data_IF_780084731287
#
_entry.id   IF_780084731287
#
_cell.length_a   1.000
_cell.length_b   1.000
_cell.length_c   1.000
_cell.angle_alpha   90.00
_cell.angle_beta   90.00
_cell.angle_gamma   90.00
#
_symmetry.space_group_name_H-M   'P 1'
#
loop_
_entity.id
_entity.type
_entity.pdbx_description
1 polymer ?
#
# COMPACT_ATOMS: atom_id res chain seq x y z
N UNK A 1 15.70 10.35 12.81
CA UNK A 1 14.67 9.36 12.68
C UNK A 1 13.78 9.73 13.68
N UNK A 2 12.69 9.62 13.37
CA UNK A 2 11.33 9.38 14.59
C UNK A 2 10.58 8.26 14.76
N UNK A 3 10.43 8.01 16.18
CA UNK A 3 9.53 6.55 16.45
C UNK A 3 8.82 6.30 17.90
N UNK A 4 7.72 5.87 17.96
CA UNK A 4 6.97 5.85 19.24
C UNK A 4 7.53 4.98 19.93
N UNK A 5 7.98 3.51 19.07
CA UNK A 5 8.23 2.47 19.70
C UNK A 5 10.02 2.33 19.93
N UNK A 6 10.97 2.91 20.90
CA UNK A 6 12.71 3.09 21.43
C UNK A 6 12.85 1.67 20.81
N UNK A 7 11.94 0.54 20.80
CA UNK A 7 12.84 -0.97 20.38
C UNK A 7 13.32 -1.42 19.29
N UNK A 8 12.40 -0.98 18.51
CA UNK A 8 12.30 -1.11 16.99
C UNK A 8 13.35 -0.14 16.08
N UNK A 9 14.73 -1.22 16.37
CA UNK A 9 15.76 -1.15 15.44
C UNK A 9 15.52 -2.46 14.91
N UNK A 10 14.35 -3.26 13.96
CA UNK A 10 14.17 -3.67 13.46
C UNK A 10 15.68 -4.39 12.77
N UNK A 11 16.87 -4.34 12.99
CA UNK A 11 18.03 -4.91 12.13
C UNK A 11 17.53 -6.36 11.30
N UNK A 12 16.93 -6.78 11.83
CA UNK A 12 16.48 -8.32 10.71
C UNK A 12 15.67 -7.89 9.88
N UNK A 13 14.98 -7.00 9.41
CA UNK A 13 14.48 -6.10 8.11
C UNK A 13 15.33 -5.44 6.99
N UNK A 14 16.78 -4.85 8.15
CA UNK A 14 17.88 -4.79 6.79
C UNK A 14 17.87 -6.05 6.03
N UNK A 15 17.85 -5.29 4.63
CA UNK A 15 18.15 -6.62 3.67
C UNK A 15 20.06 -6.99 3.92
N UNK A 16 20.38 -8.26 4.03
CA UNK A 16 21.09 -8.93 4.01
C UNK A 16 22.54 -8.32 3.20
N UNK A 17 22.10 -7.60 1.84
CA UNK A 17 22.95 -7.24 0.88
C UNK A 17 22.66 -5.76 1.21
N UNK A 18 22.59 -5.14 1.90
CA UNK A 18 23.20 -3.57 2.74
C UNK A 18 24.28 -3.63 2.87
N UNK A 19 24.84 -4.36 3.92
CA UNK A 19 26.07 -4.67 4.23
C UNK A 19 26.98 -4.81 2.98
N UNK A 20 26.32 -5.58 2.46
CA UNK A 20 27.49 -5.90 0.86
C UNK A 20 27.81 -4.60 0.22
N UNK A 21 26.28 -3.80 -0.14
CA UNK A 21 26.19 -2.73 -1.21
C UNK A 21 26.96 -1.82 -0.43
N UNK A 22 26.98 -1.76 1.21
CA UNK A 22 27.03 -0.02 1.55
C UNK A 22 28.67 -0.04 2.48
N UNK A 23 29.21 -1.74 3.24
CA UNK A 23 30.25 -1.63 3.78
C UNK A 23 30.02 -1.47 4.93
N UNK A 24 28.68 -0.92 5.25
CA UNK A 24 28.14 -0.53 6.71
C UNK A 24 27.19 -1.86 7.35
N UNK A 25 27.56 -1.80 8.65
CA UNK A 25 26.98 -2.88 9.54
C UNK A 25 25.53 -1.81 9.77
N UNK A 26 24.46 -3.00 10.13
CA UNK A 26 23.31 -2.70 10.40
C UNK A 26 23.07 -1.57 11.56
N UNK A 27 24.07 -1.84 12.53
CA UNK A 27 23.91 -1.05 13.73
C UNK A 27 24.45 0.14 13.66
N UNK A 28 25.56 0.37 12.51
CA UNK A 28 26.62 1.45 12.44
C UNK A 28 25.56 2.62 11.63
N UNK A 29 24.82 1.94 10.98
CA UNK A 29 23.75 2.55 10.14
C UNK A 29 23.08 3.41 11.10
N UNK A 30 23.02 3.84 12.11
CA UNK A 30 21.91 4.26 13.08
C UNK A 30 22.74 5.30 13.97
N UNK A 31 24.09 5.00 13.84
CA UNK A 31 25.39 5.76 14.69
C UNK A 31 25.16 7.56 14.15
N UNK A 32 25.08 8.14 15.07
CA UNK A 32 24.60 9.72 14.74
C UNK A 32 23.95 10.22 14.25
N UNK A 33 22.60 9.58 14.34
CA UNK A 33 21.36 9.86 14.01
C UNK A 33 20.33 10.22 15.37
N UNK A 34 20.32 11.43 14.83
CA UNK A 34 19.36 11.91 15.86
C UNK A 34 17.79 11.20 15.76
N UNK A 35 17.13 11.16 17.17
CA UNK A 35 15.76 10.23 17.48
C UNK A 35 15.29 11.01 18.21
N UNK A 36 13.82 11.09 17.57
CA UNK A 36 12.68 11.95 18.21
C UNK A 36 11.78 10.67 18.51
N UNK A 37 11.42 10.77 20.08
CA UNK A 37 9.52 10.09 19.87
C UNK A 37 8.56 11.07 19.35
N UNK A 38 8.85 12.36 19.68
CA UNK A 38 7.56 13.15 18.51
C UNK A 38 8.27 13.35 17.22
N UNK A 39 8.05 12.97 16.17
CA UNK A 39 8.20 13.18 14.69
C UNK A 39 7.92 14.82 14.55
N UNK A 40 6.96 15.79 14.98
CA UNK A 40 7.15 17.30 14.83
C UNK A 40 8.42 17.88 15.49
N UNK A 41 9.33 17.19 16.38
CA UNK A 41 10.82 17.57 16.35
C UNK A 41 11.56 17.02 15.52
N UNK A 42 11.02 16.63 14.47
CA UNK A 42 12.15 16.26 13.00
C UNK A 42 11.89 16.76 11.99
N UNK A 43 10.74 17.58 12.35
CA UNK A 43 9.78 18.37 11.15
C UNK A 43 10.55 19.80 11.36
N UNK A 44 11.67 19.80 12.56
CA UNK A 44 11.45 21.19 12.31
C UNK A 44 13.21 21.67 12.30
N UNK A 45 14.04 20.20 11.86
CA UNK A 45 15.55 20.74 11.73
C UNK A 45 15.42 20.44 9.87
N UNK A 46 16.15 21.78 9.81
CA UNK A 46 16.49 22.19 8.76
C UNK A 46 17.74 21.85 7.47
N UNK A 47 18.12 21.07 8.05
CA UNK A 47 18.82 19.99 8.09
C UNK A 47 18.20 18.75 6.72
N UNK A 48 17.28 18.86 7.45
CA UNK A 48 16.38 17.76 6.60
C UNK A 48 15.36 18.49 5.58
N UNK A 49 15.17 17.79 4.39
CA UNK A 49 14.98 18.02 2.58
C UNK A 49 13.50 17.24 2.62
N UNK A 50 13.69 15.82 3.05
CA UNK A 50 13.13 14.80 2.73
C UNK A 50 12.60 13.81 3.78
N UNK A 51 11.09 13.43 4.02
CA UNK A 51 10.77 12.81 5.05
C UNK A 51 10.13 11.66 4.17
N UNK A 52 10.97 10.30 4.54
CA UNK A 52 10.28 9.15 4.49
C UNK A 52 8.81 8.51 5.48
N UNK A 53 8.09 8.58 4.95
CA UNK A 53 6.88 7.96 6.30
C UNK A 53 7.07 6.16 5.60
N UNK A 54 7.24 5.34 6.82
CA UNK A 54 6.90 4.22 7.15
C UNK A 54 6.12 3.69 8.05
N UNK A 55 5.37 4.69 8.82
CA UNK A 55 4.28 4.14 10.07
C UNK A 55 2.95 3.43 9.23
N UNK A 56 2.04 3.09 10.42
CA UNK A 56 1.46 2.64 10.33
C UNK A 56 0.42 3.71 9.03
N UNK A 57 -0.61 2.49 8.95
CA UNK A 57 -1.30 3.43 7.83
C UNK A 57 -2.72 4.50 8.05
N UNK A 58 -2.95 4.79 9.42
CA UNK A 58 -3.62 5.72 10.00
C UNK A 58 -2.95 6.90 10.38
N UNK A 59 -1.47 7.20 10.45
CA UNK A 59 -0.68 7.91 10.18
C UNK A 59 -0.20 8.40 9.20
N UNK A 60 -0.43 7.85 8.21
CA UNK A 60 0.23 8.22 6.84
C UNK A 60 0.11 10.37 5.84
N UNK A 61 -1.35 10.12 6.33
CA UNK A 61 -2.54 11.60 6.18
C UNK A 61 -1.84 12.52 7.05
N UNK A 62 -1.91 12.36 8.13
CA UNK A 62 -1.09 13.90 8.90
C UNK A 62 0.17 13.53 8.66
N UNK A 63 1.21 12.83 9.38
CA UNK A 63 2.46 13.15 9.17
C UNK A 63 2.68 13.44 7.30
N UNK A 64 2.60 13.41 6.52
CA UNK A 64 2.75 13.86 5.11
C UNK A 64 1.94 15.26 5.13
N UNK A 65 0.95 15.82 5.56
CA UNK A 65 0.59 17.15 5.66
C UNK A 65 1.30 18.00 6.76
N UNK A 66 1.90 17.40 7.91
CA UNK A 66 2.42 18.19 8.71
C UNK A 66 4.28 18.11 7.74
N UNK A 67 4.31 17.55 7.52
CA UNK A 67 6.14 17.55 6.74
C UNK A 67 5.69 18.64 5.46
N UNK A 68 4.89 18.39 4.45
CA UNK A 68 4.32 19.53 3.50
C UNK A 68 4.08 20.90 4.03
N UNK A 69 3.65 21.14 5.07
CA UNK A 69 3.68 22.71 5.78
C UNK A 69 4.93 22.54 6.29
N UNK A 70 5.59 22.00 6.73
CA UNK A 70 7.39 22.30 7.15
C UNK A 70 8.25 22.18 6.12
N UNK A 71 7.31 22.58 4.74
CA UNK A 71 8.23 22.84 3.66
C UNK A 71 9.05 21.36 3.39
N UNK A 72 8.46 20.56 3.75
CA UNK A 72 9.69 18.97 3.37
C UNK A 72 8.94 17.99 2.13
N UNK A 73 9.95 17.68 1.19
CA UNK A 73 9.26 16.87 0.19
C UNK A 73 8.98 15.49 0.99
N UNK A 74 7.91 14.99 0.33
CA UNK A 74 7.62 13.67 0.96
C UNK A 74 7.60 12.20 0.25
N UNK A 75 8.34 10.77 0.68
CA UNK A 75 7.73 9.78 0.37
C UNK A 75 7.06 9.10 1.42
N UNK A 76 5.98 8.60 0.78
CA UNK A 76 4.70 7.58 1.91
C UNK A 76 4.15 6.12 1.45
N UNK A 77 4.99 5.23 2.48
CA UNK A 77 4.32 4.34 1.92
C UNK A 77 2.92 4.48 1.85
N UNK A 78 2.37 2.87 0.81
CA UNK A 78 1.38 2.50 0.55
C UNK A 78 0.51 1.88 2.00
N UNK A 79 -1.14 1.99 1.89
CA UNK A 79 -1.47 3.02 1.71
C UNK A 79 -1.62 4.82 1.56
N UNK A 80 -1.75 5.35 1.14
CA UNK A 80 -1.69 6.63 1.65
C UNK A 80 -2.68 7.50 2.48
N UNK A 81 -4.01 6.73 2.32
CA UNK A 81 -4.96 7.30 3.28
C UNK A 81 -6.12 6.22 3.42
N UNK A 82 -6.52 6.15 4.86
CA UNK A 82 -7.78 5.42 5.14
C UNK A 82 -9.28 5.66 4.42
N UNK A 83 -9.15 7.23 4.26
CA UNK A 83 -10.43 7.50 3.52
C UNK A 83 -10.24 8.78 2.30
N UNK A 84 -11.35 8.86 1.89
CA UNK A 84 -11.07 9.55 0.39
C UNK A 84 -11.02 11.30 0.99
N UNK A 85 -11.38 11.68 1.94
CA UNK A 85 -11.58 12.65 2.54
C UNK A 85 -10.38 13.22 3.01
N UNK A 86 -9.36 12.20 3.64
CA UNK A 86 -7.84 12.63 3.53
C UNK A 86 -7.08 12.95 2.60
N UNK A 87 -7.26 12.15 1.13
CA UNK A 87 -7.17 12.12 -0.02
C UNK A 87 -7.46 13.64 -0.19
N UNK A 88 -8.66 14.87 -0.60
CA UNK A 88 -8.84 15.75 -0.68
C UNK A 88 -7.83 16.49 0.33
N UNK A 89 -7.68 16.58 0.99
CA UNK A 89 -6.85 17.33 2.14
C UNK A 89 -5.40 17.20 1.56
N UNK A 90 -4.99 16.40 1.97
CA UNK A 90 -3.95 16.01 0.86
C UNK A 90 -3.62 16.72 -0.22
N UNK A 91 -4.61 16.27 -1.65
CA UNK A 91 -4.38 17.66 -2.53
C UNK A 91 -3.94 19.11 -2.41
N UNK A 92 -5.30 19.39 -1.47
CA UNK A 92 -5.08 20.73 -1.09
C UNK A 92 -3.95 21.41 -0.23
N UNK A 93 -3.06 20.82 0.31
CA UNK A 93 -1.86 21.00 0.84
C UNK A 93 -0.98 20.88 -0.08
N UNK A 94 -0.76 19.99 -1.00
CA UNK A 94 0.29 19.76 -1.93
C UNK A 94 0.11 20.92 -2.83
N UNK A 95 -1.34 21.46 -3.08
CA UNK A 95 -1.16 22.16 -3.85
C UNK A 95 -1.24 23.62 -3.46
N UNK A 96 -1.21 23.96 -2.20
CA UNK A 96 -0.80 24.74 -1.59
C UNK A 96 0.50 25.29 -1.26
N UNK A 97 1.23 24.53 -0.98
CA UNK A 97 3.09 24.51 -0.77
C UNK A 97 3.81 24.10 -1.44
N UNK A 98 2.93 23.25 -2.57
CA UNK A 98 4.16 22.93 -4.05
C UNK A 98 5.68 22.08 -3.75
N UNK A 99 5.08 21.11 -2.47
CA UNK A 99 5.75 20.29 -2.10
C UNK A 99 5.45 19.00 -2.91
N UNK A 100 6.40 18.16 -3.17
CA UNK A 100 6.43 17.14 -4.05
C UNK A 100 6.48 15.67 -3.21
N UNK A 101 5.49 14.97 -3.86
CA UNK A 101 5.02 13.26 -2.64
C UNK A 101 5.27 12.81 -3.51
N UNK A 102 5.76 11.21 -3.09
CA UNK A 102 5.85 10.36 -3.95
C UNK A 102 5.13 8.91 -2.90
N UNK A 103 4.39 8.34 -3.09
CA UNK A 103 3.60 7.30 -2.56
C UNK A 103 4.40 6.07 -3.06
N UNK A 104 4.82 5.10 -1.96
CA UNK A 104 5.20 3.84 -2.35
C UNK A 104 4.18 3.01 -3.09
N UNK A 105 4.11 2.90 -4.51
CA UNK A 105 3.40 1.93 -5.23
C UNK A 105 4.48 1.71 -5.93
N UNK A 106 5.61 0.87 -5.39
CA UNK A 106 6.46 0.30 -6.23
C UNK A 106 6.48 -0.88 -7.53
N UNK A 107 5.19 -1.52 -6.78
CA UNK A 107 4.94 -2.10 -8.18
C UNK A 107 4.62 -1.76 -9.26
N UNK A 108 4.78 -0.60 -9.67
CA UNK A 108 4.48 -0.30 -10.88
C UNK A 108 6.05 -0.35 -11.19
N UNK A 109 7.09 -0.39 -11.12
CA UNK A 109 8.45 -0.31 -11.60
C UNK A 109 8.96 -1.97 -11.77
N UNK A 110 8.10 -2.80 -11.32
CA UNK A 110 8.21 -4.93 -11.50
C UNK A 110 7.61 -4.45 -12.87
N UNK A 111 9.05 -5.02 -14.02
CA UNK A 111 8.65 -5.39 -15.08
C UNK A 111 7.72 -6.08 -15.19
N UNK A 112 6.97 -7.17 -14.60
CA UNK A 112 5.87 -7.90 -14.78
C UNK A 112 4.74 -7.37 -15.02
N UNK A 113 4.35 -6.42 -13.63
CA UNK A 113 3.28 -5.85 -13.90
C UNK A 113 2.77 -4.49 -15.07
N UNK A 114 4.20 -3.65 -15.14
CA UNK A 114 4.72 -3.31 -16.62
C UNK A 114 4.06 -3.44 -18.02
N UNK A 115 5.44 -4.65 -18.39
CA UNK A 115 4.80 -5.75 -19.41
C UNK A 115 3.43 -6.04 -19.12
N UNK A 116 2.36 -6.45 -18.56
CA UNK A 116 1.27 -6.99 -18.30
C UNK A 116 0.33 -5.56 -19.00
N UNK A 117 0.60 -4.44 -18.40
CA UNK A 117 -0.19 -3.58 -18.73
C UNK A 117 0.03 -2.95 -20.06
N UNK A 118 1.25 -3.16 -20.48
CA UNK A 118 1.52 -2.18 -21.94
C UNK A 118 1.13 -3.74 -22.71
N UNK A 119 1.30 -4.49 -22.48
CA UNK A 119 0.41 -5.85 -23.61
C UNK A 119 -1.16 -5.41 -23.61
N UNK A 120 -1.84 -5.11 -22.13
CA UNK A 120 -3.20 -4.66 -22.38
C UNK A 120 -3.74 -3.28 -22.84
N UNK A 121 -2.71 -2.15 -23.16
CA UNK A 121 -2.68 -0.89 -23.83
C UNK A 121 -2.71 -0.89 -25.72
N UNK A 122 -1.27 -2.15 -25.99
CA UNK A 122 -0.79 -2.36 -27.15
C UNK A 122 -2.27 -3.49 -27.63
N UNK A 123 -2.87 -3.74 -27.08
CA UNK A 123 -4.26 -4.36 -27.74
C UNK A 123 -4.12 -6.03 -27.77
N UNK A 124 -2.99 -6.55 -27.12
CA UNK A 124 -2.72 -8.11 -27.14
C UNK A 124 -3.40 -9.01 -26.57
N UNK A 125 -4.87 -8.61 -25.99
CA UNK A 125 -5.73 -9.28 -25.39
C UNK A 125 -6.64 -9.42 -26.24
N UNK A 126 -7.02 -8.32 -27.46
CA UNK A 126 -7.82 -7.06 -27.90
C UNK A 126 -8.90 -6.17 -26.88
N UNK A 127 -10.15 -6.31 -26.90
CA UNK A 127 -10.82 -4.97 -25.63
C UNK A 127 -10.50 -5.78 -24.54
N UNK A 128 -10.38 -4.79 -23.38
CA UNK A 128 -10.24 -5.26 -22.19
C UNK A 128 -11.89 -5.55 -21.96
N UNK A 129 -12.63 -6.68 -21.15
CA UNK A 129 -13.41 -6.30 -20.90
C UNK A 129 -13.76 -6.99 -19.27
N UNK A 130 -12.63 -7.86 -18.20
CA UNK A 130 -12.69 -7.93 -17.12
C UNK A 130 -11.80 -7.90 -16.33
N UNK A 131 -11.27 -7.70 -15.51
CA UNK A 131 -10.38 -7.92 -14.52
C UNK A 131 -10.51 -8.46 -13.39
N UNK A 132 -9.61 -9.71 -12.33
CA UNK A 132 -10.34 -9.91 -11.71
C UNK A 132 -8.87 -9.86 -10.90
N UNK A 133 -9.11 -9.19 -9.47
CA UNK A 133 -8.14 -9.29 -8.38
C UNK A 133 -8.20 -10.00 -7.37
N UNK A 134 -7.82 -10.74 -7.17
CA UNK A 134 -7.78 -12.06 -6.14
C UNK A 134 -6.72 -11.56 -4.69
N UNK A 135 -7.09 -10.78 -3.52
CA UNK A 135 -6.30 -10.75 -2.70
C UNK A 135 -5.60 -11.60 -1.69
N UNK A 136 -6.81 -12.57 -1.72
CA UNK A 136 -6.62 -13.85 -0.39
C UNK A 136 -7.23 -13.27 0.94
N UNK A 137 -7.51 -13.74 1.81
CA UNK A 137 -8.80 -13.67 3.08
C UNK A 137 -7.19 -12.75 4.28
N UNK A 138 -8.56 -12.06 4.44
CA UNK A 138 -8.06 -11.35 6.07
C UNK A 138 -7.91 -12.49 7.03
N UNK A 139 -6.86 -11.79 8.37
CA UNK A 139 -6.69 -12.77 9.46
C UNK A 139 -7.68 -12.81 10.29
N UNK A 140 -8.03 -13.83 11.01
CA UNK A 140 -9.04 -13.88 12.18
C UNK A 140 -8.83 -13.94 13.13
N UNK A 141 -9.29 -13.61 13.86
CA UNK A 141 -8.52 -13.67 15.63
C UNK A 141 -9.75 -12.70 16.53
N UNK A 142 -8.91 -13.34 17.62
CA UNK A 142 -9.77 -12.67 19.07
C UNK A 142 -10.74 -13.61 19.94
N UNK A 143 -11.57 -12.86 20.54
CA UNK A 143 -11.39 -11.94 21.69
C UNK A 143 -9.95 -11.93 21.94
N UNK A 144 -8.89 -11.34 21.85
CA UNK A 144 -7.15 -10.62 22.63
C UNK A 144 -7.64 -10.14 23.90
N UNK A 145 -6.33 -10.52 25.15
CA UNK A 145 -6.72 -10.08 25.92
C UNK A 145 -5.45 -8.52 25.67
N UNK A 146 -5.89 -7.95 26.44
CA UNK A 146 -5.60 -6.27 27.50
C UNK A 146 -4.36 -6.53 28.01
N UNK A 147 -3.27 -5.64 28.32
CA UNK A 147 -2.27 -6.06 28.77
C UNK A 147 -1.63 -4.18 28.97
N UNK A 148 -0.83 -3.69 29.89
CA UNK A 148 -0.32 -2.64 29.95
C UNK A 148 0.81 -2.61 28.49
N UNK A 149 1.04 -1.79 28.15
CA UNK A 149 1.96 -1.44 27.00
C UNK A 149 3.53 -1.65 27.80
N UNK A 150 4.19 -2.11 27.06
CA UNK A 150 5.84 -2.49 26.92
C UNK A 150 6.27 -0.69 27.18
N UNK A 151 6.97 -0.60 28.50
CA UNK A 151 7.53 0.67 28.81
C UNK A 151 8.67 1.29 27.41
N UNK A 152 8.91 0.56 26.55
CA UNK A 152 9.46 1.33 25.31
C UNK A 152 8.98 1.47 24.51
N UNK A 153 7.54 1.47 24.49
CA UNK A 153 6.23 1.66 23.19
C UNK A 153 5.39 3.00 24.63
N UNK A 154 5.24 4.15 23.15
CA UNK A 154 4.44 4.88 23.61
C UNK A 154 3.27 5.33 22.92
N UNK A 155 2.25 4.12 23.65
CA UNK A 155 0.84 3.55 23.50
C UNK A 155 0.26 4.71 22.69
N UNK A 156 -0.06 6.23 23.45
CA UNK A 156 -0.98 6.93 23.49
C UNK A 156 -0.62 7.84 22.01
N UNK A 157 1.05 7.88 21.97
CA UNK A 157 1.14 8.37 20.67
C UNK A 157 1.34 7.24 19.61
N UNK A 158 1.46 6.48 19.64
CA UNK A 158 1.05 5.28 18.67
C UNK A 158 -0.25 5.22 18.26
N UNK A 159 -1.66 5.01 19.15
CA UNK A 159 -2.71 5.56 18.55
C UNK A 159 -3.08 7.02 17.89
N UNK A 160 -2.31 7.58 18.44
CA UNK A 160 -2.37 9.17 17.66
C UNK A 160 -4.06 9.37 17.47
N UNK A 161 -4.05 9.97 16.11
CA UNK A 161 -5.94 10.02 15.92
C UNK A 161 -6.67 9.08 15.88
N UNK A 162 -6.31 7.97 15.73
CA UNK A 162 -7.40 6.83 16.31
C UNK A 162 -7.71 6.60 17.78
N UNK A 163 -8.99 6.08 17.96
CA UNK A 163 -9.76 5.63 18.87
C UNK A 163 -9.01 5.34 20.39
N UNK A 164 -8.68 6.25 21.59
CA UNK A 164 -8.52 5.92 22.81
C UNK A 164 -8.62 4.20 23.10
N UNK A 165 -7.85 3.19 23.23
CA UNK A 165 -8.75 1.76 23.43
C UNK A 165 -6.97 1.42 24.44
N UNK A 166 -7.07 -0.05 25.58
CA UNK A 166 -6.21 -0.52 26.14
C UNK A 166 -5.12 -1.22 25.08
N UNK A 167 -4.13 -1.14 25.35
CA UNK A 167 -3.22 -2.13 24.55
C UNK A 167 -3.53 -3.37 24.83
N UNK A 168 -3.67 -3.83 23.40
CA UNK A 168 -3.56 -5.34 22.93
C UNK A 168 -2.55 -5.57 22.16
N UNK A 169 -1.85 -6.83 22.19
CA UNK A 169 -0.24 -6.96 21.14
C UNK A 169 -0.71 -7.46 19.85
N UNK A 170 -1.86 -7.81 19.63
CA UNK A 170 -2.46 -8.11 18.13
C UNK A 170 -3.02 -6.98 17.94
N UNK A 171 -3.09 -5.32 18.69
CA UNK A 171 -3.25 -4.43 17.75
C UNK A 171 -2.15 -3.60 16.94
N UNK A 172 -0.64 -3.67 17.37
CA UNK A 172 0.17 -3.11 16.92
C UNK A 172 1.28 -3.87 16.14
N UNK A 173 1.70 -2.94 15.32
CA UNK A 173 2.25 -3.51 14.78
C UNK A 173 2.41 -4.01 13.41
N UNK A 174 2.95 -5.58 12.92
CA UNK A 174 1.92 -6.04 12.10
C UNK A 174 0.73 -5.94 11.64
N UNK A 175 -0.21 -6.44 13.02
CA UNK A 175 -1.26 -6.90 13.04
C UNK A 175 -2.29 -6.02 13.18
N UNK A 176 -1.62 -4.52 12.95
CA UNK A 176 -2.34 -3.27 13.22
C UNK A 176 -3.82 -3.51 11.59
N UNK A 177 -3.02 -3.99 10.76
CA UNK A 177 -3.32 -4.01 9.81
C UNK A 177 -4.97 -4.73 9.56
N UNK A 178 -5.75 -5.22 10.65
CA UNK A 178 -6.69 -6.44 10.71
C UNK A 178 -7.71 -5.77 11.50
N UNK A 179 -7.33 -4.05 11.59
CA UNK A 179 -8.53 -3.46 12.41
C UNK A 179 -8.82 -2.02 12.11
N UNK A 180 -10.26 -2.06 11.56
CA UNK A 180 -10.38 -0.55 11.07
C UNK A 180 -10.30 0.55 11.43
N UNK A 181 -9.73 0.92 12.85
CA UNK A 181 -9.22 1.95 13.72
C UNK A 181 -7.84 2.50 12.97
N UNK A 182 -6.86 1.11 12.07
CA UNK A 182 -5.51 1.65 11.62
C UNK A 182 -5.75 1.60 10.39
N UNK A 183 -6.09 0.58 9.91
CA UNK A 183 -6.58 0.09 8.04
C UNK A 183 -7.64 -0.61 7.34
N UNK A 184 -7.33 -1.18 6.37
CA UNK A 184 -8.43 -2.11 5.71
C UNK A 184 -8.05 -3.12 5.54
N UNK A 185 -7.54 -4.29 6.01
CA UNK A 185 -6.67 -5.30 5.79
C UNK A 185 -6.18 -5.65 4.58
N UNK A 186 -6.69 -6.61 3.98
CA UNK A 186 -5.98 -7.03 2.54
C UNK A 186 -6.25 -5.71 1.77
N UNK A 187 -7.49 -4.98 1.38
CA UNK A 187 -7.59 -4.56 0.40
C UNK A 187 -6.92 -2.97 0.72
N UNK A 188 -6.31 -2.73 1.83
CA UNK A 188 -5.73 -1.37 2.03
C UNK A 188 -3.89 -2.16 2.32
N UNK A 189 -3.86 -3.16 2.22
CA UNK A 189 -2.60 -4.18 2.05
C UNK A 189 -2.01 -4.08 0.89
N UNK A 190 -2.30 -5.47 0.57
CA UNK A 190 -1.90 -5.77 -1.30
C UNK A 190 -2.60 -5.34 -1.74
N UNK A 191 -4.25 -5.00 -2.01
CA UNK A 191 -5.00 -4.12 -3.11
C UNK A 191 -4.53 -2.82 -2.79
N UNK A 192 -3.68 -2.37 -2.34
CA UNK A 192 -3.11 -0.99 -2.97
C UNK A 192 -2.22 -0.98 -4.51
N UNK A 193 -1.61 -1.98 -4.01
CA UNK A 193 -0.66 -2.44 -5.04
C UNK A 193 -1.59 -2.82 -6.32
N UNK A 194 -2.46 -3.74 -6.23
CA UNK A 194 -3.12 -4.36 -6.99
C UNK A 194 -4.10 -3.72 -8.16
N UNK A 195 -4.46 -3.21 -6.83
CA UNK A 195 -5.93 -2.44 -7.61
C UNK A 195 -5.59 -0.58 -8.49
N UNK A 196 -3.78 -0.32 -7.82
CA UNK A 196 -3.83 0.74 -8.78
C UNK A 196 -3.14 0.27 -10.08
N UNK A 197 -2.35 -1.05 -10.41
CA UNK A 197 -2.06 -1.89 -11.85
C UNK A 197 -3.16 -2.31 -12.16
N UNK A 198 -4.24 -2.58 -12.03
CA UNK A 198 -5.65 -2.91 -12.47
C UNK A 198 -6.33 -1.47 -13.07
N UNK A 199 -6.10 -0.31 -12.30
CA UNK A 199 -6.50 1.19 -12.54
C UNK A 199 -5.74 1.42 -13.84
N UNK A 200 -4.44 1.47 -13.49
CA UNK A 200 -3.60 1.79 -14.94
C UNK A 200 -3.84 1.31 -16.47
N UNK A 201 -4.18 0.01 -16.25
CA UNK A 201 -4.83 -1.15 -17.41
C UNK A 201 -5.85 -0.29 -17.80
N UNK A 202 -7.30 0.29 -17.01
CA UNK A 202 -7.79 0.56 -17.73
C UNK A 202 -8.22 1.90 -17.94
N UNK A 203 -7.27 2.59 -17.73
CA UNK A 203 -7.19 3.79 -17.54
C UNK A 203 -8.31 5.01 -17.51
N UNK A 204 -9.33 4.67 -16.54
CA UNK A 204 -10.35 6.08 -15.87
C UNK A 204 -10.77 5.05 -14.61
N UNK A 205 -11.51 6.24 -13.52
CA UNK A 205 -12.34 5.68 -12.31
C UNK A 205 -13.64 5.11 -12.58
N UNK A 206 -13.68 4.47 -11.71
CA UNK A 206 -14.79 3.37 -12.04
C UNK A 206 -16.28 4.58 -11.39
N UNK A 207 -17.20 4.13 -12.15
CA UNK A 207 -18.73 4.75 -12.09
C UNK A 207 -19.55 4.36 -10.93
N UNK A 208 -19.14 2.78 -10.18
CA UNK A 208 -19.81 2.07 -9.44
C UNK A 208 -19.09 1.33 -8.89
N UNK A 209 -19.60 1.41 -7.76
CA UNK A 209 -19.05 0.05 -6.52
C UNK A 209 -19.88 -0.40 -5.95
N UNK A 210 -19.74 -1.92 -5.86
CA UNK A 210 -20.99 -3.05 -5.58
C UNK A 210 -19.88 -3.80 -4.32
N UNK A 211 -20.16 -3.46 -2.89
CA UNK A 211 -19.75 -4.22 -2.43
C UNK A 211 -20.12 -5.63 -1.66
N UNK A 212 -19.73 -6.46 -1.23
CA UNK A 212 -20.04 -7.21 -0.24
C UNK A 212 -19.49 -7.94 0.55
N UNK A 213 -19.77 -8.40 1.61
CA UNK A 213 -18.55 -8.59 2.58
C UNK A 213 -18.95 -9.28 4.15
N UNK A 214 -18.41 -10.25 4.42
CA UNK A 214 -18.80 -10.56 6.00
C UNK A 214 -18.14 -9.87 7.12
N UNK A 215 -18.52 -8.99 8.01
CA UNK A 215 -17.97 -8.47 8.98
C UNK A 215 -18.06 -9.38 9.79
N UNK A 216 -16.91 -9.65 10.85
CA UNK A 216 -17.01 -10.28 12.01
C UNK A 216 -17.10 -9.69 13.26
N UNK A 217 -18.14 -10.94 14.10
CA UNK A 217 -18.74 -10.07 15.19
C UNK A 217 -17.59 -10.04 16.69
N UNK A 218 -16.12 -10.08 16.76
CA UNK A 218 -15.67 -10.16 17.63
C UNK A 218 -15.43 -9.14 18.74
N UNK A 219 -15.74 -8.94 19.81
CA UNK A 219 -15.25 -8.14 20.91
C UNK A 219 -13.85 -8.52 21.21
N UNK A 220 -12.59 -6.85 20.96
CA UNK A 220 -11.68 -7.08 20.97
C UNK A 220 -10.62 -8.01 19.97
N UNK A 221 -11.47 -8.35 19.29
CA UNK A 221 -10.77 -9.13 17.87
C UNK A 221 -10.60 -8.48 16.59
N UNK A 222 -9.93 -8.79 15.92
CA UNK A 222 -10.20 -8.43 14.26
C UNK A 222 -11.20 -8.07 13.60
N UNK A 223 -11.20 -7.08 13.31
CA UNK A 223 -12.91 -6.71 12.78
C UNK A 223 -12.88 -6.24 11.19
N UNK A 224 -11.85 -6.18 10.35
CA UNK A 224 -11.76 -6.23 8.97
C UNK A 224 -12.77 -7.61 8.50
N UNK A 225 -13.07 -7.72 7.34
CA UNK A 225 -14.27 -8.26 6.30
C UNK A 225 -13.02 -9.67 6.78
N UNK A 226 -13.71 -10.99 6.75
CA UNK A 226 -13.43 -12.09 7.09
C UNK A 226 -13.67 -12.97 5.41
N UNK A 227 -14.78 -12.25 4.87
CA UNK A 227 -14.99 -12.40 3.13
C UNK A 227 -15.48 -11.30 2.79
N UNK A 228 -14.67 -11.33 1.68
CA UNK A 228 -15.33 -9.94 0.79
C UNK A 228 -15.27 -9.91 -1.03
N UNK A 229 -16.32 -9.54 -1.42
CA UNK A 229 -16.40 -9.53 -3.17
C UNK A 229 -16.33 -7.97 -3.28
N UNK A 230 -15.69 -7.38 -4.34
CA UNK A 230 -16.17 -6.09 -4.94
C UNK A 230 -16.08 -6.19 -6.09
N UNK A 231 -17.36 -5.75 -7.15
CA UNK A 231 -17.36 -5.42 -8.06
C UNK A 231 -17.64 -3.76 -8.64
N UNK A 232 -16.79 -3.41 -9.35
CA UNK A 232 -16.48 -1.86 -9.63
C UNK A 232 -16.99 -2.22 -11.65
N UNK A 233 -17.67 -1.10 -11.89
CA UNK A 233 -18.14 -1.05 -13.14
C UNK A 233 -17.43 0.56 -13.69
N UNK A 234 -17.10 0.13 -14.60
CA UNK A 234 -16.26 1.63 -15.65
C UNK A 234 -17.02 2.07 -16.71
N UNK A 235 -17.13 3.48 -17.09
CA UNK A 235 -17.51 3.70 -18.40
C UNK A 235 -17.30 3.54 -19.71
N UNK A 236 -16.24 2.41 -19.70
CA UNK A 236 -15.73 1.46 -20.92
C UNK A 236 -15.97 0.34 -21.10
N UNK A 237 -16.96 0.13 -20.05
CA UNK A 237 -17.63 -1.41 -19.86
C UNK A 237 -16.61 -2.03 -19.47
N UNK A 238 -15.89 -2.04 -18.75
CA UNK A 238 -14.87 -2.77 -18.25
C UNK A 238 -15.23 -2.79 -16.60
N UNK A 239 -15.67 -4.69 -16.00
CA UNK A 239 -15.71 -4.58 -14.88
C UNK A 239 -14.40 -5.34 -14.23
N UNK A 240 -14.08 -4.72 -12.70
CA UNK A 240 -12.91 -5.23 -12.21
C UNK A 240 -14.19 -6.02 -10.41
N UNK A 241 -13.53 -7.15 -10.92
CA UNK A 241 -13.75 -7.95 -9.89
C UNK A 241 -12.99 -8.27 -8.90
N UNK A 242 -12.76 -7.99 -7.33
CA UNK A 242 -11.75 -7.72 -6.32
C UNK A 242 -12.51 -8.88 -5.10
N UNK A 243 -11.90 -9.68 -4.92
CA UNK A 243 -12.47 -10.76 -4.19
C UNK A 243 -11.10 -11.45 -3.05
N UNK A 244 -11.50 -12.19 -2.69
CA UNK A 244 -10.43 -12.59 -0.79
C UNK A 244 -10.38 -14.00 -1.66
N UNK A 245 -11.05 -14.84 -2.71
CA UNK A 245 -10.56 -15.93 -3.18
C UNK A 245 -9.73 -15.91 -4.31
N UNK A 246 -9.23 -17.17 -5.18
CA UNK A 246 -8.75 -17.31 -6.14
C UNK A 246 -7.04 -17.11 -6.27
N UNK A 247 -6.47 -17.24 -7.16
CA UNK A 247 -4.93 -16.86 -7.33
C UNK A 247 -4.43 -15.30 -7.09
N UNK A 248 -3.75 -15.33 -5.51
CA UNK A 248 -3.40 -13.94 -5.15
C UNK A 248 -2.51 -13.26 -6.93
N UNK A 249 -3.31 -11.99 -7.20
CA UNK A 249 -2.78 -11.32 -8.18
C UNK A 249 -3.84 -11.10 -9.38
N UNK A 250 -3.60 -10.51 -10.23
CA UNK A 250 -4.15 -9.93 -11.40
C UNK A 250 -4.83 -10.38 -12.54
N UNK A 251 -5.75 -10.83 -12.91
CA UNK A 251 -6.22 -11.52 -14.17
C UNK A 251 -6.44 -10.34 -15.11
N UNK A 252 -6.15 -10.29 -15.93
CA UNK A 252 -6.88 -9.53 -17.19
C UNK A 252 -7.62 -10.26 -18.31
N UNK A 253 -8.98 -10.25 -18.75
CA UNK A 253 -9.69 -10.82 -19.62
C UNK A 253 -9.92 -10.21 -20.49
N UNK A 254 -9.68 -10.08 -21.98
CA UNK A 254 -10.07 -9.28 -23.00
C UNK A 254 -10.71 -10.28 -24.14
N UNK A 255 -11.58 -9.80 -25.29
CA UNK A 255 -12.13 -10.26 -26.23
C UNK A 255 -11.01 -11.22 -26.95
N UNK A 256 -9.61 -11.34 -27.17
CA UNK A 256 -9.12 -12.15 -27.37
C UNK A 256 -8.15 -12.73 -26.75
N UNK A 257 -7.78 -12.75 -25.31
CA UNK A 257 -6.48 -13.42 -24.38
C UNK A 257 -7.00 -12.80 -23.21
N UNK A 258 -6.26 -13.70 -22.65
CA UNK A 258 -6.02 -13.28 -21.10
C UNK A 258 -4.63 -13.57 -20.59
N UNK A 259 -3.95 -12.79 -19.46
CA UNK A 259 -3.14 -12.15 -18.89
C UNK A 259 -2.88 -12.59 -17.31
N UNK A 260 -2.55 -13.18 -16.64
CA UNK A 260 -2.07 -13.77 -15.15
C UNK A 260 -0.86 -12.72 -14.74
N UNK A 261 -1.05 -12.15 -14.39
CA UNK A 261 0.02 -11.48 -13.20
C UNK A 261 0.10 -11.11 -12.28
N UNK A 262 1.63 -11.63 -10.73
CA UNK A 262 1.85 -11.04 -9.53
C UNK A 262 3.01 -11.21 -9.46
N UNK A 263 3.77 -10.63 -8.22
CA UNK A 263 4.69 -11.08 -7.96
C UNK A 263 6.19 -11.97 -8.09
N UNK A 264 5.69 -13.18 -8.66
CA UNK A 264 6.25 -14.26 -9.11
C UNK A 264 6.09 -14.67 -10.42
N UNK A 265 5.02 -14.24 -11.10
CA UNK A 265 4.43 -14.71 -12.23
C UNK A 265 3.93 -13.81 -13.24
N UNK A 266 4.25 -13.69 -15.16
CA UNK A 266 3.64 -13.06 -15.97
C UNK A 266 3.21 -14.40 -17.04
N UNK A 267 2.11 -14.71 -16.93
CA UNK A 267 1.87 -16.06 -18.06
C UNK A 267 0.45 -15.69 -18.59
N UNK A 268 0.11 -16.40 -20.05
CA UNK A 268 -1.34 -16.44 -20.92
C UNK A 268 -0.47 -16.64 -22.44
N UNK A 269 -1.55 -17.13 -23.06
CA UNK A 269 -0.83 -17.47 -24.20
C UNK A 269 -0.24 -15.86 -25.02
N UNK A 270 -0.82 -14.61 -24.84
CA UNK A 270 -0.32 -13.42 -25.41
C UNK A 270 1.06 -13.52 -24.67
N UNK A 271 1.13 -13.38 -23.86
CA UNK A 271 2.66 -13.80 -22.89
C UNK A 271 3.75 -14.64 -24.00
N UNK A 272 3.21 -15.75 -23.90
CA UNK A 272 4.17 -17.16 -24.65
C UNK A 272 3.99 -16.58 -26.11
N UNK A 273 3.53 -15.80 -26.85
CA UNK A 273 3.78 -15.28 -28.15
C UNK A 273 4.80 -13.76 -28.32
N UNK A 274 5.16 -13.18 -27.29
CA UNK A 274 5.69 -12.40 -26.97
C UNK A 274 7.22 -12.84 -27.82
N UNK A 275 7.83 -14.05 -27.80
CA UNK A 275 8.63 -14.46 -28.40
C UNK A 275 8.81 -14.64 -29.75
N UNK A 276 7.68 -14.35 -30.54
CA UNK A 276 7.41 -14.88 -31.64
C UNK A 276 7.21 -13.01 -32.01
N UNK A 277 6.20 -12.53 -31.12
CA UNK A 277 6.18 -11.22 -31.57
C UNK A 277 6.03 -10.26 -30.35
N UNK A 278 7.48 -9.43 -30.61
CA UNK A 278 7.64 -8.33 -29.36
C UNK A 278 6.88 -8.08 -29.27
N UNK A 279 6.65 -6.95 -28.00
CA UNK A 279 6.57 -5.65 -27.92
C UNK A 279 7.47 -4.21 -28.31
N UNK A 280 7.24 -3.46 -29.02
CA UNK A 280 7.95 -2.50 -30.21
C UNK A 280 8.34 -1.29 -28.69
N UNK A 281 9.24 -0.97 -28.54
CA UNK A 281 10.00 -0.09 -27.93
C UNK A 281 8.86 0.88 -28.08
N UNK A 282 8.48 1.53 -29.17
CA UNK A 282 6.98 2.97 -29.52
C UNK A 282 6.01 2.28 -28.85
N UNK A 283 5.78 1.13 -28.20
CA UNK A 283 4.59 0.98 -27.87
C UNK A 283 4.31 1.36 -26.63
N UNK A 284 5.52 1.55 -25.68
CA UNK A 284 5.89 1.95 -24.15
C UNK A 284 5.80 3.41 -24.18
N UNK A 285 4.93 3.70 -23.52
CA UNK A 285 4.88 5.13 -22.77
C UNK A 285 5.24 5.37 -21.34
N UNK A 286 6.12 6.42 -21.68
CA UNK A 286 7.42 6.76 -20.84
C UNK A 286 5.96 7.84 -19.92
N UNK A 287 5.91 7.16 -18.37
CA UNK A 287 4.41 7.74 -17.64
C UNK A 287 5.20 8.44 -16.00
#
# INVERSE_FOLDING_TARGET
MADVDGSVRDLSAIDPSVEKQTGLSPESIYEGVDRYEDYRRLLDDRRIHVILIGAPDHWHAGMLIDALKAGKDVYVEKPITLTIDEGKQIRKVIKTTGGIVQVGSWQRSDHRFRTAVEMVHAGRIGQLRRIEVALGSNAVGGPFATTTAPNNLNWDRWLGQAPLVPYTKERCHYTFRWWFDYAGGKMTDHGAHHLDIAQWAIGTDPIEVIPEATIPQVNNGYNVPTAFRVLFRYPNDVEMLVTDTGRNGILFEGSEGRIFVNRGSLSGVPVDDLVELPLHREAFGLY
#
